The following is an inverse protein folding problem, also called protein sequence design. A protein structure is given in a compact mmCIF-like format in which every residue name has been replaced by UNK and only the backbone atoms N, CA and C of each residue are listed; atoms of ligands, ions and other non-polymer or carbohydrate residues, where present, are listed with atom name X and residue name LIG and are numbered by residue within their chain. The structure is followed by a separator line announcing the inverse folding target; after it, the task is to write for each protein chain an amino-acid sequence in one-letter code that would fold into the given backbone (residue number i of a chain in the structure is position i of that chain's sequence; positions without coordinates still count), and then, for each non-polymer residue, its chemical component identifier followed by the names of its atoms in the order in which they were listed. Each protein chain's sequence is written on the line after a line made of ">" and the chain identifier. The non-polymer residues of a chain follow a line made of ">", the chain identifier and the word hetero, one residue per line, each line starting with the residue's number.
data_IF_034800013899
#
_entry.id   IF_034800013899
#
_cell.length_a   1.000
_cell.length_b   1.000
_cell.length_c   1.000
_cell.angle_alpha   90.00
_cell.angle_beta   90.00
_cell.angle_gamma   90.00
#
_symmetry.space_group_name_H-M   'P 1'
#
loop_
_entity.id
_entity.type
_entity.pdbx_description
1 polymer ?
#
# COMPACT_ATOMS: atom_id res chain seq x y z
N UNK A 1 16.19 13.54 -14.11
CA UNK A 1 15.74 13.63 -13.21
C UNK A 1 14.25 14.30 -12.54
N UNK A 2 13.50 14.11 -14.06
CA UNK A 2 12.27 14.30 -14.04
C UNK A 2 11.27 13.80 -13.29
N UNK A 3 11.53 12.22 -12.70
CA UNK A 3 10.87 11.09 -12.18
C UNK A 3 11.03 11.26 -10.70
N UNK A 4 11.36 11.72 -10.26
CA UNK A 4 12.14 12.34 -8.70
C UNK A 4 11.01 13.38 -8.00
N UNK A 5 10.19 14.13 -8.97
CA UNK A 5 8.85 14.75 -8.40
C UNK A 5 8.20 14.50 -7.93
N UNK A 6 8.06 13.88 -6.81
CA UNK A 6 6.73 13.78 -6.34
C UNK A 6 6.21 14.70 -5.48
N UNK A 7 5.50 15.43 -5.96
CA UNK A 7 4.83 16.94 -5.56
C UNK A 7 4.60 16.38 -4.06
N UNK A 8 4.98 16.81 -3.13
CA UNK A 8 4.90 16.94 -1.37
C UNK A 8 3.83 17.87 -1.06
N UNK A 9 2.88 17.15 -0.98
CA UNK A 9 1.51 17.99 -0.77
C UNK A 9 1.39 18.99 0.22
N UNK A 10 0.93 20.37 -0.01
CA UNK A 10 0.96 21.65 1.16
C UNK A 10 0.46 20.93 1.93
N UNK A 11 1.17 22.40 3.28
CA UNK A 11 1.18 21.72 4.33
C UNK A 11 -0.31 21.69 4.94
N UNK A 12 -0.76 20.82 5.84
CA UNK A 12 -2.41 20.00 5.73
C UNK A 12 -3.11 21.10 6.63
N UNK A 13 -4.17 22.36 5.40
CA UNK A 13 -4.82 23.13 5.87
C UNK A 13 -5.74 22.42 6.82
N UNK A 14 -6.42 22.83 8.20
CA UNK A 14 -7.48 22.51 9.13
C UNK A 14 -8.48 22.58 8.49
N UNK A 15 -8.57 21.89 7.52
CA UNK A 15 -10.39 22.25 7.14
C UNK A 15 -11.10 20.77 7.82
N UNK A 16 -12.65 20.68 7.48
CA UNK A 16 -13.26 19.97 7.91
C UNK A 16 -13.04 18.52 6.93
N UNK A 17 -13.27 19.12 5.65
CA UNK A 17 -12.90 17.53 4.62
C UNK A 17 -11.34 17.43 4.58
N UNK A 18 -10.66 17.83 4.90
CA UNK A 18 -9.34 17.46 5.38
C UNK A 18 -9.92 15.88 6.78
N UNK A 19 -10.21 16.24 7.57
CA UNK A 19 -10.45 15.77 8.83
C UNK A 19 -11.29 14.63 8.23
N UNK A 20 -12.31 14.56 7.57
CA UNK A 20 -13.53 13.79 7.06
C UNK A 20 -13.22 12.26 5.94
N UNK A 21 -12.22 13.42 5.12
CA UNK A 21 -11.33 12.30 4.44
C UNK A 21 -10.27 11.45 4.59
N UNK A 22 -9.60 11.73 6.22
CA UNK A 22 -8.58 11.30 6.60
C UNK A 22 -8.75 10.19 8.22
N UNK A 23 -10.02 10.43 8.34
CA UNK A 23 -10.86 9.58 9.76
C UNK A 23 -11.89 8.87 8.90
N UNK A 24 -12.30 9.05 8.13
CA UNK A 24 -13.83 8.11 7.38
C UNK A 24 -13.01 6.97 6.94
N UNK A 25 -11.82 6.86 6.47
CA UNK A 25 -11.63 5.67 5.91
C UNK A 25 -11.06 4.52 6.92
N UNK A 26 -10.49 5.04 8.15
CA UNK A 26 -9.95 4.51 9.38
C UNK A 26 -10.74 3.42 10.13
N UNK A 27 -12.12 4.20 9.94
CA UNK A 27 -13.47 3.94 10.88
C UNK A 27 -14.13 2.88 9.88
N UNK A 28 -14.73 3.40 8.34
CA UNK A 28 -15.25 2.38 7.21
C UNK A 28 -14.69 1.53 6.62
N UNK A 29 -13.55 1.44 6.63
CA UNK A 29 -12.74 -0.14 6.07
C UNK A 29 -12.91 -1.20 7.11
N UNK A 30 -12.91 -1.21 8.13
CA UNK A 30 -13.55 -2.39 8.71
C UNK A 30 -14.46 -3.02 8.67
N UNK A 31 -15.60 -2.10 8.60
CA UNK A 31 -17.14 -2.47 8.11
C UNK A 31 -17.54 -2.40 7.29
N UNK A 32 -16.65 -2.17 5.86
CA UNK A 32 -16.93 -2.76 4.60
C UNK A 32 -15.92 -3.84 4.03
N UNK A 33 -15.03 -4.07 5.01
CA UNK A 33 -14.26 -5.16 4.80
C UNK A 33 -15.10 -6.76 5.28
N UNK A 34 -15.38 -6.48 7.09
CA UNK A 34 -16.43 -7.36 7.06
C UNK A 34 -17.32 -7.89 6.68
N UNK A 35 -18.04 -6.72 5.99
CA UNK A 35 -19.27 -7.04 5.08
C UNK A 35 -18.41 -7.41 4.04
N UNK A 36 -17.72 -7.18 3.18
CA UNK A 36 -17.40 -8.15 1.72
C UNK A 36 -17.31 -9.43 2.67
N UNK A 37 -16.36 -9.63 3.61
CA UNK A 37 -16.50 -11.20 4.24
C UNK A 37 -17.66 -11.68 4.30
N UNK A 38 -18.17 -11.35 5.47
CA UNK A 38 -19.91 -12.29 5.14
C UNK A 38 -20.61 -12.42 3.56
N UNK A 39 -20.27 -11.39 2.84
CA UNK A 39 -20.74 -11.51 2.27
C UNK A 39 -20.52 -13.14 0.77
N UNK A 40 -19.41 -12.92 1.31
CA UNK A 40 -18.17 -13.98 0.70
C UNK A 40 -18.54 -15.50 1.28
N UNK A 41 -18.25 -15.20 2.17
CA UNK A 41 -19.26 -15.84 2.88
C UNK A 41 -20.45 -17.03 2.61
N UNK A 42 -21.50 -16.48 2.62
CA UNK A 42 -22.72 -16.58 2.04
C UNK A 42 -22.66 -17.20 0.96
N UNK A 43 -22.26 -16.71 -0.16
CA UNK A 43 -21.89 -17.30 -1.08
C UNK A 43 -21.17 -18.09 -1.25
N UNK A 44 -20.24 -18.41 -0.56
CA UNK A 44 -19.15 -19.60 -0.40
C UNK A 44 -20.55 -20.91 -0.46
N UNK A 45 -21.47 -20.37 0.89
CA UNK A 45 -21.86 -21.56 1.53
C UNK A 45 -23.28 -22.03 0.45
N UNK A 46 -23.79 -21.09 -0.24
CA UNK A 46 -25.05 -21.88 -0.89
C UNK A 46 -24.06 -22.01 -2.33
N UNK A 47 -22.41 -22.05 -2.46
CA UNK A 47 -21.82 -22.81 -3.36
C UNK A 47 -21.56 -24.25 -3.27
N UNK A 48 -21.69 -24.20 -1.85
CA UNK A 48 -21.57 -25.55 -0.96
C UNK A 48 -22.30 -26.39 -1.54
N UNK A 49 -23.50 -25.94 -0.73
CA UNK A 49 -25.22 -26.46 -1.00
C UNK A 49 -24.88 -27.12 -2.48
N UNK A 50 -24.98 -26.57 -3.53
CA UNK A 50 -25.02 -26.91 -4.73
C UNK A 50 -23.87 -27.84 -5.50
N UNK A 51 -23.18 -28.35 -4.49
CA UNK A 51 -22.21 -29.36 -4.80
C UNK A 51 -21.25 -28.94 -5.98
N UNK A 52 -21.13 -28.03 -5.85
CA UNK A 52 -19.89 -27.68 -6.62
C UNK A 52 -18.19 -27.57 -6.39
N UNK A 53 -17.75 -28.14 -6.84
CA UNK A 53 -16.27 -28.18 -6.34
C UNK A 53 -15.06 -26.71 -6.34
N UNK A 54 -14.55 -26.59 -5.76
CA UNK A 54 -13.39 -25.32 -6.08
C UNK A 54 -12.94 -25.46 -7.27
N UNK A 55 -12.94 -24.30 -7.98
CA UNK A 55 -12.24 -24.29 -9.10
C UNK A 55 -10.92 -24.35 -9.10
N UNK A 56 -10.17 -24.07 -7.58
CA UNK A 56 -8.88 -24.45 -7.13
C UNK A 56 -8.40 -26.18 -7.04
N UNK A 57 -9.65 -26.20 -6.73
CA UNK A 57 -9.48 -27.90 -6.63
C UNK A 57 -9.48 -28.85 -7.67
N UNK A 58 -10.41 -28.44 -9.02
CA UNK A 58 -10.26 -28.68 -10.43
C UNK A 58 -9.16 -28.26 -11.11
N UNK A 59 -8.15 -27.05 -10.50
CA UNK A 59 -7.33 -26.42 -11.67
C UNK A 59 -6.21 -26.99 -10.90
N UNK A 60 -5.90 -27.51 -9.57
CA UNK A 60 -4.69 -27.80 -8.66
C UNK A 60 -4.64 -29.31 -8.65
N UNK A 61 -5.65 -30.21 -8.94
CA UNK A 61 -5.87 -31.48 -9.55
C UNK A 61 -5.31 -31.49 -10.76
N UNK A 62 -6.34 -31.02 -11.68
CA UNK A 62 -6.55 -30.99 -13.10
C UNK A 62 -5.35 -30.64 -14.12
N UNK A 63 -4.83 -29.42 -13.56
CA UNK A 63 -3.31 -29.25 -14.22
C UNK A 63 -1.86 -29.56 -13.41
N UNK A 64 -1.73 -30.01 -12.87
CA UNK A 64 -0.70 -30.60 -13.24
C UNK A 64 0.30 -31.25 -14.26
N UNK A 65 0.14 -30.49 -15.31
CA UNK A 65 1.01 -30.55 -16.48
C UNK A 65 2.36 -29.76 -16.34
N UNK A 66 3.20 -30.48 -16.73
CA UNK A 66 5.14 -30.30 -16.69
C UNK A 66 4.78 -28.79 -16.19
N UNK A 67 5.73 -28.46 -15.77
CA UNK A 67 5.90 -27.01 -15.63
C UNK A 67 7.27 -26.98 -16.19
N UNK A 68 7.06 -26.42 -17.48
CA UNK A 68 8.41 -26.06 -18.57
C UNK A 68 8.70 -24.27 -18.27
N UNK A 69 9.77 -23.94 -18.33
CA UNK A 69 10.33 -22.63 -17.69
C UNK A 69 9.82 -21.87 -18.68
N UNK A 70 9.67 -22.36 -20.07
CA UNK A 70 9.34 -21.78 -21.49
C UNK A 70 7.91 -20.80 -20.86
N UNK A 71 7.15 -22.07 -20.14
CA UNK A 71 5.91 -21.72 -20.44
C UNK A 71 5.43 -20.75 -19.93
N UNK A 72 6.18 -20.86 -18.03
CA UNK A 72 5.96 -20.09 -17.27
C UNK A 72 6.51 -18.71 -17.55
N UNK A 73 7.40 -18.31 -18.53
CA UNK A 73 8.30 -17.21 -18.81
C UNK A 73 7.20 -16.59 -19.76
N UNK A 74 6.48 -16.92 -20.94
CA UNK A 74 5.71 -16.67 -21.50
C UNK A 74 4.25 -16.32 -20.47
N UNK A 75 4.00 -16.94 -19.68
CA UNK A 75 2.68 -16.56 -18.71
C UNK A 75 2.87 -15.67 -18.05
N UNK A 76 3.80 -15.43 -17.07
CA UNK A 76 4.28 -14.57 -16.19
C UNK A 76 4.68 -12.96 -17.06
N UNK A 77 5.05 -12.76 -17.99
CA UNK A 77 5.79 -11.43 -18.61
C UNK A 77 4.61 -11.12 -19.80
N UNK A 78 4.40 -12.10 -20.21
CA UNK A 78 3.32 -11.86 -21.53
C UNK A 78 2.14 -11.58 -21.37
N UNK A 79 1.27 -12.74 -20.86
CA UNK A 79 -0.12 -12.92 -20.60
C UNK A 79 -0.36 -11.78 -19.42
N UNK A 80 0.53 -11.41 -18.36
CA UNK A 80 0.41 -10.55 -17.48
C UNK A 80 0.79 -9.71 -17.54
N UNK A 81 0.84 -8.84 -18.49
CA UNK A 81 2.05 -7.04 -18.94
C UNK A 81 1.12 -6.54 -18.03
N UNK A 82 0.02 -6.46 -17.79
CA UNK A 82 -1.08 -5.99 -17.17
C UNK A 82 -1.12 -5.78 -15.32
N UNK A 83 -0.45 -6.91 -15.05
CA UNK A 83 -0.13 -6.57 -13.55
C UNK A 83 1.39 -6.12 -13.31
N UNK A 84 2.32 -6.47 -14.42
CA UNK A 84 3.52 -5.71 -14.29
C UNK A 84 3.80 -4.54 -14.27
N UNK A 85 2.48 -3.74 -15.78
CA UNK A 85 2.47 -2.19 -15.46
C UNK A 85 1.60 -1.65 -14.14
N UNK A 86 0.79 -2.78 -13.63
CA UNK A 86 0.11 -2.04 -12.19
C UNK A 86 0.78 -2.09 -10.96
N UNK A 87 2.13 -3.40 -10.98
CA UNK A 87 2.98 -3.63 -9.99
C UNK A 87 4.07 -2.06 -10.16
N UNK A 88 4.26 -1.64 -10.83
CA UNK A 88 5.29 -0.61 -11.02
C UNK A 88 4.86 0.99 -10.53
N UNK A 89 3.45 0.89 -11.13
CA UNK A 89 2.50 1.76 -10.26
C UNK A 89 2.21 1.91 -9.02
N UNK A 90 2.14 0.43 -8.66
CA UNK A 90 2.21 0.85 -6.88
C UNK A 90 3.22 1.00 -6.37
N UNK A 91 4.40 0.90 -7.12
CA UNK A 91 5.72 0.76 -6.55
C UNK A 91 6.13 2.06 -6.25
N UNK A 92 6.08 3.08 -7.70
CA UNK A 92 6.12 4.30 -7.70
C UNK A 92 5.09 4.84 -6.79
N UNK A 93 4.17 4.63 -6.46
CA UNK A 93 3.32 5.25 -5.69
C UNK A 93 3.77 5.19 -4.39
N UNK A 94 4.29 3.83 -3.92
CA UNK A 94 4.57 3.41 -2.19
C UNK A 94 5.86 4.23 -2.37
N UNK A 95 6.67 4.56 -3.15
CA UNK A 95 7.88 5.42 -2.93
C UNK A 95 7.24 6.55 -2.68
N UNK A 96 6.35 7.73 -3.35
CA UNK A 96 6.40 9.07 -2.97
C UNK A 96 5.49 8.90 -1.84
N UNK A 97 4.56 7.85 -1.47
CA UNK A 97 4.09 7.64 -0.14
C UNK A 97 4.64 7.92 1.15
N UNK A 98 5.69 7.25 1.05
CA UNK A 98 7.17 6.95 2.46
C UNK A 98 7.72 8.34 2.17
N UNK A 99 7.78 9.01 1.11
CA UNK A 99 8.63 10.35 0.96
C UNK A 99 8.22 11.28 1.45
N UNK A 100 6.61 11.31 1.35
CA UNK A 100 5.85 12.77 1.95
C UNK A 100 5.24 12.14 3.11
N UNK A 101 5.47 10.94 3.67
CA UNK A 101 5.46 10.74 5.64
C UNK A 101 6.70 11.01 5.82
N UNK A 102 7.71 10.29 5.38
CA UNK A 102 9.33 11.40 5.80
C UNK A 102 9.65 12.85 5.67
N UNK A 103 8.94 13.70 4.98
CA UNK A 103 8.72 15.15 4.61
C UNK A 103 8.12 15.53 5.94
N UNK A 104 6.72 14.80 6.56
CA UNK A 104 6.26 15.50 7.63
C UNK A 104 6.88 15.06 8.86
N UNK A 105 7.51 14.02 9.37
CA UNK A 105 8.62 13.74 9.76
C UNK A 105 9.81 15.00 10.08
N UNK A 106 10.37 15.04 9.23
CA UNK A 106 11.76 15.94 8.84
C UNK A 106 11.31 16.81 9.45
N UNK A 107 10.04 18.05 9.31
CA UNK A 107 9.11 18.84 9.95
C UNK A 107 9.07 18.94 11.15
N UNK A 108 8.83 18.08 11.90
CA UNK A 108 9.05 17.47 13.31
C UNK A 108 10.65 17.59 14.04
N UNK A 109 11.74 17.57 13.32
CA UNK A 109 13.58 17.44 13.48
C UNK A 109 13.17 18.90 14.50
N UNK A 110 13.74 19.11 15.41
CA UNK A 110 14.33 20.00 16.44
C UNK A 110 13.68 20.62 17.46
N UNK A 111 12.08 19.96 17.10
CA UNK A 111 10.94 20.58 18.26
C UNK A 111 10.87 20.28 19.43
N UNK A 112 10.88 18.93 19.79
CA UNK A 112 11.29 18.96 20.98
C UNK A 112 11.54 19.15 21.99
N UNK A 113 10.96 19.54 23.13
CA UNK A 113 11.35 20.05 24.31
C UNK A 113 12.34 19.57 25.26
N UNK A 114 11.69 17.97 25.23
CA UNK A 114 13.17 17.24 25.64
C UNK A 114 14.55 17.15 25.43
N UNK A 115 14.38 17.24 23.64
CA UNK A 115 15.99 17.75 23.23
C UNK A 115 16.20 19.05 22.78
N UNK A 116 15.77 19.97 23.21
CA UNK A 116 15.62 21.40 23.07
C UNK A 116 17.58 21.44 23.54
N UNK A 117 18.53 21.36 24.26
CA UNK A 117 19.72 21.59 23.92
C UNK A 117 20.42 20.67 23.54
N UNK A 118 20.11 19.67 23.24
CA UNK A 118 20.77 18.79 22.47
C UNK A 118 21.20 19.55 21.13
N UNK A 119 19.62 20.22 20.27
CA UNK A 119 20.13 20.24 19.37
C UNK A 119 20.31 22.25 19.31
N UNK A 120 20.67 22.49 20.20
CA UNK A 120 21.03 23.92 20.56
C UNK A 120 22.52 23.73 20.13
N UNK A 121 23.13 22.30 20.47
CA UNK A 121 24.63 21.94 20.55
C UNK A 121 24.93 22.08 19.44
N UNK A 122 24.11 21.29 17.83
CA UNK A 122 24.19 20.98 16.90
C UNK A 122 24.73 21.97 16.18
N UNK A 123 25.91 22.24 15.18
CA UNK A 123 26.09 23.15 14.19
C UNK A 123 24.86 23.69 13.38
N UNK A 124 24.52 24.87 12.96
CA UNK A 124 23.33 25.05 12.23
C UNK A 124 23.36 24.78 11.03
N UNK A 125 22.43 23.81 10.65
CA UNK A 125 22.05 23.38 9.42
C UNK A 125 22.77 21.71 9.01
N UNK A 126 22.87 21.25 10.06
CA UNK A 126 23.30 20.16 10.41
C UNK A 126 21.81 19.42 10.61
N UNK A 127 21.78 18.02 10.10
CA UNK A 127 20.52 17.05 10.43
C UNK A 127 20.25 16.41 12.33
N UNK A 128 19.57 16.78 12.52
CA UNK A 128 19.09 16.23 13.88
C UNK A 128 19.34 14.69 14.15
N UNK A 129 18.90 14.10 13.26
CA UNK A 129 19.07 12.34 13.45
C UNK A 129 20.14 12.11 13.01
N UNK A 130 21.83 12.60 12.88
CA UNK A 130 22.58 12.81 12.85
C UNK A 130 23.66 12.28 13.98
N UNK A 131 23.09 13.05 14.46
CA UNK A 131 24.05 13.16 15.70
C UNK A 131 23.63 12.85 17.19
#
# INVERSE_FOLDING_TARGET
>A
ERFRLCTVAPPPQRTFWYHLRKRLPIYAWPIVAGGVILIDWNHTREWKANGRVSVLDVELLGKMGTFTVSYFARKAFWEKKHYWAASVAAYWIGICWDRAGMAKAEMMKGHSRMFADRVAAIPKGADPWKY
#
